data_IF_081581501040
#
_entry.id   IF_081581501040
#
_cell.length_a   1.000
_cell.length_b   1.000
_cell.length_c   1.000
_cell.angle_alpha   90.00
_cell.angle_beta   90.00
_cell.angle_gamma   90.00
#
_symmetry.space_group_name_H-M   'P 1'
#
loop_
_entity.id
_entity.type
_entity.pdbx_description
1 polymer ?
#
# COMPACT_ATOMS: atom_id res chain seq x y z
N UNK A 1 -10.93 -12.19 28.86
CA UNK A 1 -11.81 -12.17 28.30
C UNK A 1 -13.00 -12.62 28.78
N UNK A 2 -13.46 -13.14 29.34
CA UNK A 2 -15.19 -13.75 29.38
C UNK A 2 -15.54 -12.31 30.23
N UNK A 3 -15.05 -11.66 30.88
CA UNK A 3 -15.39 -10.43 31.80
C UNK A 3 -15.19 -9.48 31.03
N UNK A 4 -14.35 -9.11 30.04
CA UNK A 4 -14.33 -8.26 28.60
C UNK A 4 -15.90 -8.57 28.04
N UNK A 5 -16.42 -9.61 27.23
CA UNK A 5 -17.18 -10.07 26.55
C UNK A 5 -18.65 -9.78 26.92
N UNK A 6 -18.95 -9.93 28.57
CA UNK A 6 -19.67 -9.39 29.34
C UNK A 6 -20.36 -7.98 29.34
N UNK A 7 -19.36 -6.60 28.56
CA UNK A 7 -19.76 -5.74 28.43
C UNK A 7 -20.14 -4.94 27.44
N UNK A 8 -20.51 -5.62 26.44
CA UNK A 8 -21.71 -5.79 25.60
C UNK A 8 -22.19 -6.88 24.82
N UNK A 9 -23.72 -6.79 24.44
CA UNK A 9 -23.87 -8.35 23.72
C UNK A 9 -23.62 -8.85 22.49
N UNK A 10 -23.38 -7.55 21.68
CA UNK A 10 -22.66 -7.98 20.35
C UNK A 10 -21.48 -7.76 20.09
N UNK A 11 -20.79 -7.38 21.16
CA UNK A 11 -18.74 -7.30 21.05
C UNK A 11 -18.64 -8.96 21.52
N UNK A 12 -17.77 -9.37 20.61
CA UNK A 12 -16.92 -10.57 20.66
C UNK A 12 -15.27 -9.76 21.16
N UNK A 13 -14.85 -9.98 21.91
CA UNK A 13 -13.26 -9.86 21.80
C UNK A 13 -12.30 -11.30 21.64
N UNK A 14 -11.63 -10.85 20.34
CA UNK A 14 -10.92 -12.37 20.09
C UNK A 14 -9.20 -12.33 20.72
N UNK A 15 -8.99 -13.43 21.21
CA UNK A 15 -7.20 -12.83 21.53
C UNK A 15 -6.26 -13.72 20.78
N UNK A 16 -5.50 -14.15 19.95
CA UNK A 16 -4.15 -14.73 18.98
C UNK A 16 -3.71 -15.10 20.46
N UNK A 17 -3.69 -16.24 20.43
CA UNK A 17 -2.48 -16.98 21.29
C UNK A 17 -1.62 -18.10 20.59
N UNK A 18 -0.49 -17.61 21.24
CA UNK A 18 0.85 -18.58 20.74
C UNK A 18 0.30 -20.09 20.23
N UNK A 19 0.59 -20.37 19.47
CA UNK A 19 0.64 -21.86 18.94
C UNK A 19 1.82 -22.42 18.49
N UNK A 20 2.22 -23.62 18.90
CA UNK A 20 3.38 -23.67 17.98
C UNK A 20 4.88 -22.98 17.99
N UNK A 21 4.89 -22.35 19.51
CA UNK A 21 6.27 -21.41 19.75
C UNK A 21 5.55 -20.15 18.64
N UNK A 22 4.74 -20.48 18.25
CA UNK A 22 4.62 -19.13 16.97
C UNK A 22 3.46 -18.32 17.03
N UNK A 23 3.62 -16.99 16.93
CA UNK A 23 2.83 -15.60 17.09
C UNK A 23 3.26 -15.11 15.67
N UNK A 24 1.60 -14.95 15.66
CA UNK A 24 1.42 -13.53 14.53
C UNK A 24 0.94 -12.45 14.99
N UNK A 25 1.02 -11.18 14.23
CA UNK A 25 0.76 -9.89 14.58
C UNK A 25 1.12 -8.78 13.22
N UNK A 26 -0.14 -8.54 12.66
CA UNK A 26 -0.03 -7.85 11.38
C UNK A 26 0.56 -8.59 10.70
N UNK A 27 1.94 -8.03 10.48
CA UNK A 27 2.70 -8.20 8.89
C UNK A 27 4.06 -9.22 9.73
N UNK A 28 3.99 -9.60 10.90
CA UNK A 28 5.10 -10.19 11.88
C UNK A 28 4.54 -11.55 11.98
N UNK A 29 5.37 -12.47 11.73
CA UNK A 29 5.84 -13.76 12.22
C UNK A 29 6.59 -13.94 13.71
N UNK A 30 6.63 -13.95 14.17
CA UNK A 30 6.88 -14.34 15.54
C UNK A 30 7.23 -15.90 16.17
N UNK A 31 8.48 -16.21 16.66
CA UNK A 31 8.66 -17.39 16.53
C UNK A 31 9.62 -17.69 17.69
N UNK A 32 9.64 -18.21 18.98
CA UNK A 32 10.00 -18.51 20.03
C UNK A 32 11.43 -19.73 19.92
N UNK A 33 12.35 -19.32 19.95
CA UNK A 33 13.52 -20.28 19.75
C UNK A 33 14.49 -21.02 21.11
N UNK A 34 14.43 -21.92 20.91
CA UNK A 34 14.94 -22.91 22.09
C UNK A 34 15.47 -22.61 23.41
N UNK A 35 16.38 -21.59 22.86
CA UNK A 35 17.18 -20.40 23.60
C UNK A 35 16.35 -19.52 24.46
N UNK A 36 15.17 -18.95 24.50
CA UNK A 36 13.94 -18.03 24.79
C UNK A 36 14.05 -16.97 23.98
N UNK A 37 15.12 -16.78 22.92
CA UNK A 37 15.14 -15.53 22.09
C UNK A 37 14.09 -15.80 21.64
N UNK A 38 13.94 -14.71 20.03
CA UNK A 38 12.63 -14.41 19.27
C UNK A 38 13.14 -14.15 18.20
N UNK A 39 12.86 -15.23 17.24
CA UNK A 39 12.79 -14.95 15.80
C UNK A 39 11.77 -13.98 15.24
N UNK A 40 12.23 -13.09 14.22
CA UNK A 40 10.85 -12.61 13.60
C UNK A 40 11.20 -12.66 12.06
N UNK A 41 9.99 -12.51 11.23
CA UNK A 41 10.02 -12.68 9.90
C UNK A 41 8.91 -11.85 9.71
N UNK A 42 8.58 -12.06 7.96
CA UNK A 42 7.64 -11.49 7.60
C UNK A 42 6.16 -12.23 7.95
N UNK A 43 5.12 -12.27 8.01
CA UNK A 43 4.38 -13.09 8.18
C UNK A 43 3.38 -12.75 6.81
N UNK A 44 2.95 -14.03 6.32
CA UNK A 44 2.21 -14.20 5.11
C UNK A 44 1.32 -15.58 5.10
N UNK A 45 -0.09 -14.98 5.03
CA UNK A 45 -1.17 -15.74 5.01
C UNK A 45 -0.67 -16.96 4.05
N UNK A 46 -1.83 -18.38 4.27
CA UNK A 46 -1.47 -19.39 3.60
C UNK A 46 -2.02 -18.94 1.77
N UNK A 47 -3.13 -18.36 1.54
CA UNK A 47 -3.43 -17.87 0.48
C UNK A 47 -2.22 -16.26 -0.38
N UNK A 48 -1.57 -16.34 0.42
CA UNK A 48 -0.89 -15.29 -0.31
C UNK A 48 0.70 -16.28 -1.37
N UNK A 49 0.28 -15.49 -2.95
CA UNK A 49 0.36 -15.99 -3.76
C UNK A 49 1.50 -15.64 -4.57
N UNK A 50 2.08 -14.52 -3.98
CA UNK A 50 3.17 -13.57 -4.14
C UNK A 50 3.05 -12.31 -5.49
N UNK A 51 1.97 -12.56 -5.82
CA UNK A 51 1.60 -11.20 -6.71
C UNK A 51 1.81 -9.72 -6.18
N UNK A 52 2.29 -9.56 -6.66
CA UNK A 52 1.99 -7.47 -6.97
C UNK A 52 2.05 -6.67 -8.36
N UNK A 53 2.18 -5.83 -8.37
CA UNK A 53 2.11 -5.09 -9.38
C UNK A 53 3.06 -5.66 -10.53
N UNK A 54 2.32 -5.84 -11.64
CA UNK A 54 3.60 -6.39 -12.91
C UNK A 54 4.13 -5.51 -13.13
N UNK A 55 5.14 -5.51 -13.97
CA UNK A 55 6.16 -4.69 -14.40
C UNK A 55 5.84 -3.93 -15.79
N UNK A 56 5.02 -4.28 -16.22
CA UNK A 56 4.43 -3.74 -17.51
C UNK A 56 3.14 -3.16 -17.50
N UNK A 57 2.80 -3.33 -16.20
CA UNK A 57 1.56 -2.58 -15.83
C UNK A 57 1.87 -0.98 -16.13
N UNK A 58 0.52 -0.40 -16.54
CA UNK A 58 0.72 0.98 -17.11
C UNK A 58 0.63 1.67 -16.06
N UNK A 59 1.71 1.98 -15.05
CA UNK A 59 1.90 2.73 -13.99
C UNK A 59 3.36 3.24 -13.71
N UNK A 60 3.23 4.21 -13.39
CA UNK A 60 5.09 5.02 -13.25
C UNK A 60 5.88 3.93 -12.67
N UNK A 61 7.10 4.33 -13.15
CA UNK A 61 8.72 3.57 -12.58
C UNK A 61 8.90 4.35 -11.25
N UNK A 62 8.28 5.22 -10.58
CA UNK A 62 8.76 5.19 -9.39
C UNK A 62 7.56 4.74 -8.59
N UNK A 63 6.42 4.18 -8.50
CA UNK A 63 5.57 3.32 -7.95
C UNK A 63 6.12 2.31 -7.78
N UNK A 64 6.62 1.67 -8.55
CA UNK A 64 7.44 0.09 -9.06
C UNK A 64 8.42 0.63 -8.36
N UNK A 65 9.23 1.46 -8.67
CA UNK A 65 10.76 1.35 -7.36
C UNK A 65 10.43 1.56 -5.71
N UNK A 66 9.07 2.49 -5.53
CA UNK A 66 8.41 2.79 -4.36
C UNK A 66 8.15 1.16 -3.80
N UNK A 67 7.60 0.62 -4.22
CA UNK A 67 6.87 -0.70 -4.19
C UNK A 67 8.42 -1.85 -3.58
N UNK A 68 9.44 -1.59 -4.40
CA UNK A 68 10.51 -2.64 -4.38
C UNK A 68 11.26 -2.48 -3.23
N UNK A 69 11.44 -1.17 -2.90
CA UNK A 69 11.99 -0.50 -2.27
C UNK A 69 11.45 -0.50 -0.48
N UNK A 70 9.93 -0.57 -0.34
CA UNK A 70 9.14 -0.71 0.83
C UNK A 70 9.45 -1.94 1.43
N UNK A 71 8.96 -3.34 0.40
CA UNK A 71 9.06 -4.51 0.90
C UNK A 71 10.51 -4.71 1.17
N UNK A 72 11.58 -4.20 0.36
CA UNK A 72 12.91 -4.51 0.93
C UNK A 72 13.43 -3.65 2.47
N UNK A 73 12.94 -2.90 2.27
CA UNK A 73 12.93 -1.90 3.41
C UNK A 73 12.30 -2.89 4.60
N UNK A 74 11.16 -2.81 4.45
CA UNK A 74 10.00 -3.64 5.82
C UNK A 74 10.68 -4.64 5.98
N UNK A 75 11.48 -6.03 5.04
CA UNK A 75 11.70 -7.15 5.64
C UNK A 75 13.01 -6.79 6.31
N UNK A 76 13.80 -6.11 6.09
CA UNK A 76 15.00 -5.57 6.86
C UNK A 76 14.48 -4.87 8.24
N UNK A 77 13.27 -4.29 8.10
CA UNK A 77 12.93 -3.63 9.53
C UNK A 77 12.67 -5.00 10.62
N UNK A 78 11.55 -5.66 9.95
CA UNK A 78 11.08 -6.81 10.41
C UNK A 78 11.95 -7.80 10.92
N UNK A 79 12.55 -8.97 10.18
CA UNK A 79 13.43 -9.69 9.95
C UNK A 79 14.35 -9.93 10.98
N UNK A 80 14.31 -10.81 11.94
CA UNK A 80 16.06 -11.09 12.56
C UNK A 80 16.98 -11.13 11.73
N UNK A 81 18.65 -11.71 12.18
CA UNK A 81 19.84 -11.33 11.32
C UNK A 81 19.47 -13.28 10.76
N UNK A 82 19.36 -13.74 11.06
CA UNK A 82 18.62 -15.69 11.10
C UNK A 82 17.90 -15.61 10.10
N UNK A 83 16.76 -14.84 9.75
CA UNK A 83 15.58 -14.81 9.15
C UNK A 83 16.07 -13.40 7.77
N UNK A 84 16.63 -12.76 7.59
CA UNK A 84 16.44 -12.25 6.93
C UNK A 84 17.24 -12.30 5.30
N UNK A 85 18.12 -12.93 5.10
CA UNK A 85 18.56 -13.54 3.85
C UNK A 85 17.41 -14.44 3.24
N UNK A 86 16.53 -15.21 3.85
CA UNK A 86 15.45 -16.40 3.54
C UNK A 86 14.72 -15.51 3.27
N UNK A 87 14.16 -14.43 3.77
CA UNK A 87 13.23 -13.32 3.42
C UNK A 87 13.26 -12.04 2.28
N UNK A 88 14.87 -12.19 1.83
CA UNK A 88 15.02 -11.39 0.71
C UNK A 88 15.29 -11.87 -0.22
N UNK A 89 15.81 -13.22 -0.20
CA UNK A 89 15.57 -13.93 -1.34
C UNK A 89 14.16 -14.02 -1.73
N UNK A 90 13.68 -14.60 -0.76
CA UNK A 90 11.75 -15.24 -1.47
C UNK A 90 10.96 -13.68 -2.33
N UNK A 91 11.26 -12.60 -1.58
CA UNK A 91 10.98 -11.05 -2.37
C UNK A 91 11.20 -11.03 -3.60
N UNK A 92 12.87 -11.51 -3.70
CA UNK A 92 13.58 -11.52 -4.96
C UNK A 92 12.69 -12.58 -5.94
N UNK A 93 12.46 -13.82 -6.02
CA UNK A 93 11.78 -14.79 -6.67
C UNK A 93 10.66 -13.83 -6.65
N UNK A 94 9.83 -13.42 -5.71
CA UNK A 94 8.37 -12.96 -6.50
C UNK A 94 8.22 -12.07 -7.35
N UNK A 95 9.43 -11.01 -7.29
CA UNK A 95 9.55 -10.01 -7.82
C UNK A 95 9.67 -10.20 -9.24
N UNK A 96 10.72 -10.96 -9.46
CA UNK A 96 11.61 -11.63 -10.96
C UNK A 96 9.84 -12.45 -11.38
N UNK A 97 9.17 -12.96 -10.87
CA UNK A 97 8.09 -13.92 -10.93
C UNK A 97 6.78 -12.85 -11.67
N UNK A 98 6.42 -11.57 -10.79
CA UNK A 98 5.98 -10.56 -11.56
C UNK A 98 6.70 -10.10 -12.53
N UNK A 99 7.40 -10.59 -13.33
CA UNK A 99 8.56 -9.50 -14.50
C UNK A 99 9.17 -8.90 -13.89
N UNK A 100 9.56 -7.92 -13.39
CA UNK A 100 10.75 -7.00 -12.58
C UNK A 100 12.07 -7.50 -12.91
N UNK A 101 12.98 -6.84 -13.87
CA UNK A 101 14.48 -7.27 -14.41
C UNK A 101 15.04 -7.01 -13.22
N UNK A 102 15.78 -8.22 -13.10
CA UNK A 102 16.59 -8.28 -12.12
C UNK A 102 18.09 -6.62 -11.99
N UNK A 103 18.17 -6.69 -13.13
CA UNK A 103 18.53 -5.39 -12.80
C UNK A 103 18.23 -4.38 -11.92
N UNK A 104 17.08 -4.29 -12.15
CA UNK A 104 15.78 -3.19 -12.01
C UNK A 104 15.73 -3.77 -9.86
N UNK A 105 15.65 -4.71 -9.70
CA UNK A 105 15.62 -5.42 -8.17
C UNK A 105 16.83 -4.95 -7.42
N UNK A 106 18.52 -5.40 -8.16
CA UNK A 106 19.22 -5.04 -7.19
C UNK A 106 19.85 -3.74 -7.23
N UNK A 107 18.98 -2.08 -7.62
CA UNK A 107 19.11 -1.13 -7.61
C UNK A 107 18.37 -0.50 -6.89
N UNK A 108 17.03 -1.00 -6.66
CA UNK A 108 15.97 -0.50 -5.63
C UNK A 108 16.09 -1.04 -4.50
N UNK A 109 16.54 -2.76 -4.89
CA UNK A 109 16.76 -3.35 -3.43
C UNK A 109 17.53 -2.98 -1.98
N UNK A 110 18.73 -1.90 -2.31
CA UNK A 110 19.61 -1.44 -1.62
C UNK A 110 18.88 -0.40 -0.53
N UNK A 111 19.77 -0.14 0.74
CA UNK A 111 19.31 0.85 2.48
C UNK A 111 19.72 1.82 1.03
N UNK A 112 18.74 2.77 1.55
CA UNK A 112 19.21 4.34 0.85
C UNK A 112 19.82 4.77 1.91
N UNK A 113 21.12 5.14 1.98
CA UNK A 113 21.76 5.82 3.17
C UNK A 113 21.10 7.47 2.86
N UNK A 114 20.21 7.82 4.10
CA UNK A 114 19.53 8.91 4.32
C UNK A 114 20.74 10.26 3.96
N UNK A 115 21.38 10.83 3.28
CA UNK A 115 22.34 11.86 3.51
C UNK A 115 21.06 13.32 3.21
N UNK A 116 21.42 13.72 4.24
CA UNK A 116 21.22 14.99 5.00
C UNK A 116 22.00 15.93 4.32
N UNK A 117 21.25 16.65 3.32
CA UNK A 117 21.33 17.74 2.12
C UNK A 117 21.33 19.46 2.92
N UNK A 118 22.43 20.17 3.00
CA UNK A 118 22.63 20.89 3.47
C UNK A 118 21.56 22.05 3.23
N UNK A 119 20.67 22.60 3.48
CA UNK A 119 19.87 23.13 3.63
C UNK A 119 20.13 24.70 2.54
N UNK A 120 19.37 24.36 1.39
CA UNK A 120 19.75 25.74 0.45
C UNK A 120 18.04 25.84 0.67
N UNK A 121 18.35 27.53 0.09
CA UNK A 121 17.16 28.14 0.31
C UNK A 121 15.29 28.27 0.14
N UNK A 122 14.55 27.73 0.64
CA UNK A 122 13.15 27.40 0.49
C UNK A 122 12.91 27.80 -0.64
N UNK A 123 12.95 26.94 -2.03
CA UNK A 123 12.42 27.28 -2.92
C UNK A 123 10.80 26.91 -3.05
N UNK A 124 9.90 27.37 -3.47
CA UNK A 124 8.47 27.79 -3.92
C UNK A 124 7.92 27.00 -4.81
N UNK A 125 7.22 25.83 -4.03
CA UNK A 125 6.61 24.67 -4.68
C UNK A 125 5.92 25.03 -6.30
N UNK A 126 5.97 24.54 -7.35
CA UNK A 126 5.06 24.56 -7.97
C UNK A 126 4.56 23.67 -8.50
N UNK A 127 3.51 22.54 -8.29
CA UNK A 127 2.29 21.36 -8.65
C UNK A 127 1.66 21.91 -9.46
N UNK A 128 2.04 20.73 -10.79
CA UNK A 128 1.44 20.32 -11.74
C UNK A 128 0.27 18.97 -11.63
N UNK A 129 -0.56 19.26 -11.75
CA UNK A 129 -1.03 17.42 -12.32
C UNK A 129 -1.29 17.50 -13.39
N UNK A 130 -0.79 16.00 -13.93
CA UNK A 130 -1.27 15.71 -15.53
C UNK A 130 -1.80 14.44 -14.98
N UNK A 131 -2.54 13.54 -16.45
CA UNK A 131 -2.80 12.40 -16.51
C UNK A 131 -1.65 11.41 -16.70
N UNK A 132 -1.49 10.38 -15.78
CA UNK A 132 -0.50 9.26 -16.19
C UNK A 132 -1.00 8.65 -17.42
N UNK A 133 0.21 8.96 -18.51
CA UNK A 133 0.09 8.22 -19.68
C UNK A 133 1.20 7.41 -19.41
N UNK A 134 2.35 7.38 -19.40
CA UNK A 134 3.79 6.61 -19.67
C UNK A 134 4.69 7.26 -19.51
N UNK A 135 6.17 6.97 -18.81
CA UNK A 135 7.17 6.96 -18.64
C UNK A 135 7.68 7.81 -19.75
N UNK A 136 7.80 7.37 -20.88
CA UNK A 136 8.28 8.04 -22.33
C UNK A 136 7.51 9.21 -22.43
N UNK A 137 6.43 9.39 -22.04
CA UNK A 137 5.61 10.83 -22.31
C UNK A 137 5.85 11.63 -21.20
N UNK A 138 5.79 11.10 -19.56
CA UNK A 138 5.98 12.06 -18.66
C UNK A 138 8.03 12.57 -18.58
N UNK A 139 8.51 11.83 -19.07
CA UNK A 139 10.05 12.23 -19.67
C UNK A 139 10.31 13.27 -20.69
N UNK A 140 9.42 13.50 -21.27
CA UNK A 140 9.37 14.18 -22.55
C UNK A 140 8.86 15.75 -22.13
N UNK A 141 7.74 15.38 -20.82
CA UNK A 141 7.32 16.88 -20.59
C UNK A 141 7.94 17.58 -19.19
N UNK A 142 8.85 16.95 -18.65
CA UNK A 142 8.93 16.87 -17.05
C UNK A 142 10.92 17.88 -17.61
N UNK A 143 11.23 17.33 -18.74
CA UNK A 143 12.80 17.70 -19.04
C UNK A 143 12.16 19.57 -19.24
N UNK A 144 11.72 19.65 -20.47
CA UNK A 144 11.45 21.02 -21.07
C UNK A 144 10.30 22.29 -20.13
N UNK A 145 9.75 21.69 -19.13
CA UNK A 145 9.14 22.36 -18.31
C UNK A 145 9.97 22.55 -16.94
N UNK A 146 10.85 21.66 -16.84
CA UNK A 146 11.58 22.18 -15.69
C UNK A 146 12.89 23.06 -16.21
N UNK A 147 13.25 22.88 -17.39
CA UNK A 147 13.90 24.23 -17.76
C UNK A 147 13.72 25.27 -17.93
N UNK A 148 12.19 25.29 -18.77
CA UNK A 148 11.50 26.57 -18.34
C UNK A 148 11.63 27.57 -17.33
N UNK A 149 11.02 26.95 -16.14
CA UNK A 149 11.29 26.77 -15.03
C UNK A 149 12.09 27.28 -13.96
N UNK A 150 13.14 26.73 -14.44
CA UNK A 150 15.07 27.28 -14.25
C UNK A 150 14.89 28.71 -14.52
N UNK A 151 14.49 28.82 -15.90
CA UNK A 151 14.99 29.94 -17.00
C UNK A 151 14.04 31.10 -15.79
N UNK A 152 13.11 31.00 -16.05
CA UNK A 152 11.88 32.10 -16.15
C UNK A 152 12.00 32.07 -13.97
N UNK A 153 11.61 31.32 -13.45
CA UNK A 153 11.83 31.38 -11.99
C UNK A 153 12.64 30.54 -11.28
N UNK A 154 14.01 30.79 -10.57
CA UNK A 154 14.68 29.75 -10.14
C UNK A 154 14.45 29.74 -8.81
N UNK A 155 13.54 30.46 -8.21
CA UNK A 155 13.13 30.26 -7.06
C UNK A 155 12.16 29.40 -6.55
N UNK A 156 11.62 29.00 -8.13
CA UNK A 156 10.33 27.26 -7.73
C UNK A 156 11.37 25.90 -7.93
N UNK A 157 10.92 25.74 -7.50
CA UNK A 157 10.94 24.07 -7.94
C UNK A 157 9.85 23.62 -8.23
N UNK A 158 9.49 22.50 -9.52
CA UNK A 158 8.73 22.04 -10.25
C UNK A 158 8.39 20.81 -9.62
N UNK A 159 6.85 20.28 -9.19
CA UNK A 159 6.78 19.12 -8.57
C UNK A 159 5.57 18.51 -9.83
N UNK A 160 5.34 17.65 -10.77
CA UNK A 160 4.20 16.99 -11.33
C UNK A 160 3.98 15.93 -10.57
N UNK A 161 2.36 16.05 -9.93
CA UNK A 161 1.79 14.94 -9.99
C UNK A 161 1.31 14.34 -10.91
N UNK A 162 0.97 12.96 -10.80
CA UNK A 162 0.31 12.32 -11.80
C UNK A 162 -1.00 11.60 -11.28
N UNK A 163 -2.22 11.74 -12.06
CA UNK A 163 -3.34 11.60 -11.93
C UNK A 163 -3.80 10.22 -12.70
N UNK A 164 -4.15 9.16 -12.15
CA UNK A 164 -4.86 7.81 -13.03
C UNK A 164 -6.33 8.11 -13.43
N UNK A 165 -6.55 8.42 -14.47
CA UNK A 165 -7.87 9.06 -15.27
C UNK A 165 -8.90 7.73 -14.40
N UNK A 166 -9.69 8.28 -14.14
CA UNK A 166 -10.88 7.61 -13.75
C UNK A 166 -11.55 7.10 -14.06
N UNK A 167 -11.41 5.55 -14.66
CA UNK A 167 -12.31 5.27 -15.92
C UNK A 167 -13.76 5.18 -15.42
N UNK A 168 -14.91 5.50 -16.03
CA UNK A 168 -15.72 5.66 -15.69
C UNK A 168 -16.99 4.61 -15.41
N UNK A 169 -16.95 4.29 -13.89
CA UNK A 169 -17.28 2.85 -13.84
C UNK A 169 -18.99 3.11 -13.85
N UNK A 170 -19.81 2.31 -14.76
CA UNK A 170 -21.26 2.50 -14.68
C UNK A 170 -21.36 2.29 -13.07
N UNK A 171 -22.07 2.72 -12.71
CA UNK A 171 -22.63 3.10 -11.44
C UNK A 171 -23.47 2.22 -10.93
N UNK A 172 -23.12 1.13 -10.60
CA UNK A 172 -23.55 -0.52 -10.46
C UNK A 172 -24.91 -0.64 -9.25
N UNK A 173 -24.85 0.62 -8.64
CA UNK A 173 -26.25 1.02 -7.62
C UNK A 173 -26.93 1.80 -8.82
N UNK A 174 -28.18 1.36 -8.88
CA UNK A 174 -29.10 2.35 -9.52
C UNK A 174 -29.55 3.28 -8.49
N UNK A 175 -29.37 5.12 -8.75
CA UNK A 175 -29.06 5.94 -7.63
C UNK A 175 -30.80 6.26 -7.64
N UNK A 176 -31.44 5.62 -5.66
CA UNK A 176 -32.41 6.38 -4.94
C UNK A 176 -32.96 7.76 -5.80
N UNK A 177 -34.21 7.73 -6.05
CA UNK A 177 -34.69 8.73 -6.60
C UNK A 177 -34.84 10.05 -5.59
N UNK A 178 -34.53 10.90 -5.68
CA UNK A 178 -34.47 12.66 -5.20
C UNK A 178 -35.30 12.43 -4.14
N UNK A 179 -36.26 12.14 -3.76
CA UNK A 179 -37.10 12.19 -3.03
C UNK A 179 -37.11 10.74 -1.72
N UNK A 180 -35.96 9.80 -2.01
CA UNK A 180 -35.39 9.48 -1.01
C UNK A 180 -34.01 9.29 -0.25
N UNK A 181 -33.56 10.48 0.09
CA UNK A 181 -32.02 11.07 -0.20
C UNK A 181 -31.95 11.35 1.42
N UNK A 182 -32.63 11.64 2.24
CA UNK A 182 -32.42 11.67 3.85
C UNK A 182 -33.58 10.97 4.50
N UNK A 183 -32.79 10.45 5.77
CA UNK A 183 -33.06 9.79 7.01
C UNK A 183 -33.81 8.33 6.78
N UNK A 184 -34.17 7.93 5.58
CA UNK A 184 -34.49 6.51 5.46
C UNK A 184 -33.73 5.84 6.16
N UNK A 185 -35.11 5.25 7.18
CA UNK A 185 -34.53 3.57 7.43
C UNK A 185 -35.34 2.59 6.36
N UNK A 186 -34.51 1.93 5.57
CA UNK A 186 -34.99 0.58 5.25
C UNK A 186 -34.77 -0.95 5.88
N UNK A 187 -35.66 -1.45 5.24
CA UNK A 187 -35.74 -2.80 5.88
C UNK A 187 -36.21 -3.60 4.84
N UNK A 188 -34.76 -4.66 4.85
CA UNK A 188 -34.71 -5.69 3.84
C UNK A 188 -35.01 -7.15 4.39
N UNK A 189 -35.68 -7.84 4.17
CA UNK A 189 -36.02 -9.38 4.56
C UNK A 189 -35.53 -10.36 3.41
N UNK A 190 -34.65 -11.27 3.73
CA UNK A 190 -34.34 -12.24 3.38
C UNK A 190 -35.47 -13.42 3.04
N UNK A 191 -35.17 -14.29 1.63
CA UNK A 191 -36.11 -14.80 1.50
C UNK A 191 -35.93 -16.36 2.94
N UNK A 192 -34.41 -16.45 4.02
CA UNK A 192 -34.46 -16.98 5.06
C UNK A 192 -35.23 -16.12 5.66
N UNK A 193 -35.94 -15.15 5.82
CA UNK A 193 -36.99 -14.66 7.02
C UNK A 193 -36.18 -13.80 8.14
N UNK A 194 -34.39 -13.21 7.73
CA UNK A 194 -33.97 -12.59 8.45
C UNK A 194 -34.45 -11.24 8.20
N UNK A 195 -34.36 -10.37 9.21
CA UNK A 195 -34.36 -8.90 8.75
C UNK A 195 -33.56 -8.03 8.90
N UNK A 196 -32.86 -7.32 7.90
CA UNK A 196 -32.37 -6.38 8.55
C UNK A 196 -32.55 -4.99 7.78
N UNK A 197 -32.36 -3.71 8.99
CA UNK A 197 -33.21 -2.18 9.12
C UNK A 197 -31.77 -1.76 9.09
N UNK A 198 -31.64 -0.63 8.41
CA UNK A 198 -30.49 -0.13 8.26
C UNK A 198 -31.04 1.92 7.87
N UNK A 199 -30.33 2.55 8.52
CA UNK A 199 -30.07 3.95 8.12
C UNK A 199 -29.57 3.97 6.82
N UNK A 200 -30.33 4.28 5.40
CA UNK A 200 -29.36 4.82 4.65
C UNK A 200 -28.15 6.33 5.01
N UNK A 201 -27.04 5.47 4.95
CA UNK A 201 -26.26 6.76 4.49
C UNK A 201 -25.89 7.13 3.24
N UNK A 202 -26.31 7.88 3.14
CA UNK A 202 -25.62 9.21 1.79
C UNK A 202 -24.78 10.24 2.33
N UNK A 203 -23.98 10.44 2.17
CA UNK A 203 -23.37 11.42 2.09
C UNK A 203 -23.29 12.18 0.98
#
# INVERSE_FOLDING_TARGET
MDELDRLHPNIRFTMEAEREHTLHFLDIKMTRKNDGTIARSVYREETWTGQCLQFDSFVSVEYERGLVRTLFQTARHICTEDMIDNELRQLKESLTRNAYPDAFIERHSKPKVIRQTNSSAEKLLVTICLPFKRDDINCLLKRPLGSALARTYYAADLRIVHRTIEIPTPSVKQRPPLFTKSNLIYQFQCSCGATYVGPSCNI
#
